data_IF_339409683843
#
_entry.id   IF_339409683843
#
_cell.length_a   1.000
_cell.length_b   1.000
_cell.length_c   1.000
_cell.angle_alpha   90.00
_cell.angle_beta   90.00
_cell.angle_gamma   90.00
#
_symmetry.space_group_name_H-M   'P 1'
#
loop_
_entity.id
_entity.type
_entity.pdbx_description
1 polymer ?
#
# COMPACT_ATOMS: atom_id res chain seq x y z
N UNK A 1 9.94 10.50 -20.57
CA UNK A 1 9.17 10.31 -20.34
C UNK A 1 9.61 9.47 -18.76
N UNK A 2 10.15 9.96 -16.92
CA UNK A 2 10.58 9.09 -16.77
C UNK A 2 9.16 8.72 -15.73
N UNK A 3 9.22 7.13 -15.55
CA UNK A 3 7.93 6.59 -15.04
C UNK A 3 8.30 6.85 -13.70
N UNK A 4 7.15 7.85 -12.61
CA UNK A 4 6.94 7.91 -11.49
C UNK A 4 7.48 6.84 -10.62
N UNK A 5 8.34 6.42 -9.69
CA UNK A 5 8.44 5.54 -8.65
C UNK A 5 7.04 4.72 -8.14
N UNK A 6 7.51 3.79 -7.80
CA UNK A 6 6.70 2.68 -6.97
C UNK A 6 5.78 3.45 -5.68
N UNK A 7 6.42 4.37 -5.08
CA UNK A 7 5.93 4.98 -3.77
C UNK A 7 5.19 6.45 -4.61
N UNK A 8 5.32 6.93 -5.58
CA UNK A 8 4.50 7.97 -6.23
C UNK A 8 3.33 7.81 -6.97
N UNK A 9 3.39 6.49 -7.46
CA UNK A 9 2.28 6.14 -7.79
C UNK A 9 1.32 5.99 -6.99
N UNK A 10 1.61 4.93 -5.72
CA UNK A 10 1.02 4.57 -4.17
C UNK A 10 0.58 6.00 -4.09
N UNK A 11 1.11 7.09 -3.59
CA UNK A 11 0.79 8.50 -3.47
C UNK A 11 -0.63 8.59 -3.63
N UNK A 12 -0.04 8.73 -5.06
CA UNK A 12 -1.19 9.41 -5.77
C UNK A 12 -2.62 8.26 -5.85
N UNK A 13 -2.67 7.68 -6.09
CA UNK A 13 -4.11 6.84 -5.62
C UNK A 13 -4.57 7.08 -4.28
N UNK A 14 -4.37 7.13 -3.08
CA UNK A 14 -4.16 7.76 -1.84
C UNK A 14 -5.30 8.83 -1.96
N UNK A 15 -4.11 10.02 -2.66
CA UNK A 15 -4.54 11.49 -2.25
C UNK A 15 -5.62 11.07 -3.27
N UNK A 16 -6.05 10.72 -5.01
CA UNK A 16 -7.26 10.11 -5.83
C UNK A 16 -8.33 9.45 -5.18
N UNK A 17 -7.93 8.87 -3.73
CA UNK A 17 -9.22 8.02 -3.51
C UNK A 17 -9.74 6.97 -4.06
N UNK A 18 -8.39 6.52 -5.06
CA UNK A 18 -8.75 5.17 -6.14
C UNK A 18 -8.32 4.24 -5.39
N UNK A 19 -7.60 4.32 -4.19
CA UNK A 19 -7.11 3.05 -3.57
C UNK A 19 -7.59 1.41 -3.73
N UNK A 20 -7.28 0.64 -3.95
CA UNK A 20 -8.18 -0.76 -4.04
C UNK A 20 -8.78 -1.33 -2.62
N UNK A 21 -9.57 -1.76 -2.15
CA UNK A 21 -10.10 -1.78 -0.86
C UNK A 21 -9.78 -3.61 -0.65
N UNK A 22 -9.73 -3.99 0.59
CA UNK A 22 -9.43 -5.46 0.54
C UNK A 22 -9.92 -6.62 -0.25
N UNK A 23 -11.62 -5.95 -0.10
CA UNK A 23 -12.33 -7.32 -1.23
C UNK A 23 -11.49 -7.24 -2.84
N UNK A 24 -11.42 -6.20 -3.27
CA UNK A 24 -10.59 -6.36 -4.56
C UNK A 24 -9.06 -6.12 -4.62
N UNK A 25 -8.32 -6.65 -3.71
CA UNK A 25 -6.76 -7.10 -3.71
C UNK A 25 -6.41 -8.38 -3.21
N UNK A 26 -5.37 -9.01 -4.27
CA UNK A 26 -4.55 -10.23 -4.39
C UNK A 26 -3.86 -10.29 -3.23
N UNK A 27 -4.00 -9.55 -1.71
CA UNK A 27 -2.87 -9.27 -0.88
C UNK A 27 -3.70 -10.39 -0.10
N UNK A 28 -2.83 -11.39 0.63
CA UNK A 28 -3.39 -12.49 1.88
C UNK A 28 -3.76 -11.56 3.10
N UNK A 29 -4.52 -12.16 3.71
CA UNK A 29 -5.51 -11.13 4.87
C UNK A 29 -4.28 -11.35 5.99
N UNK A 30 -3.03 -12.06 6.41
CA UNK A 30 -2.21 -11.20 6.97
C UNK A 30 -1.28 -10.76 6.35
N UNK A 31 -1.00 -10.09 5.32
CA UNK A 31 -0.40 -8.67 4.23
C UNK A 31 -1.03 -7.74 4.86
N UNK A 32 -2.32 -8.15 4.25
CA UNK A 32 -3.02 -6.87 4.93
C UNK A 32 -3.64 -5.75 5.89
N UNK A 33 -3.49 -6.78 7.11
CA UNK A 33 -3.61 -7.00 8.54
C UNK A 33 -2.34 -6.07 8.84
N UNK A 34 -1.16 -6.88 8.25
CA UNK A 34 0.38 -6.10 8.74
C UNK A 34 0.48 -4.61 7.82
N UNK A 35 -0.05 -4.43 6.74
CA UNK A 35 0.12 -3.22 6.04
C UNK A 35 -0.77 -1.74 6.71
N UNK A 36 -2.72 -2.51 7.56
CA UNK A 36 -3.10 -2.00 8.51
C UNK A 36 -2.08 -1.45 9.55
N UNK A 37 -1.22 -2.65 10.26
CA UNK A 37 -0.83 -1.84 11.58
C UNK A 37 0.45 -1.20 11.25
N UNK A 38 0.44 -0.75 10.01
CA UNK A 38 2.38 -0.32 9.77
C UNK A 38 3.27 -1.30 9.80
N UNK A 39 4.30 -1.00 9.32
CA UNK A 39 5.29 -2.15 8.77
C UNK A 39 6.37 -1.54 10.59
N UNK A 40 5.96 -2.68 11.42
CA UNK A 40 7.15 -2.37 12.44
C UNK A 40 8.03 -2.63 12.65
N UNK A 41 8.51 -1.21 12.90
CA UNK A 41 10.24 -1.27 12.57
C UNK A 41 11.25 -2.45 13.33
N UNK A 42 11.46 -3.41 13.02
CA UNK A 42 12.15 -4.24 13.90
C UNK A 42 13.14 -3.92 14.69
N UNK A 43 12.31 -3.90 16.23
CA UNK A 43 13.49 -3.41 17.36
C UNK A 43 15.11 -4.32 17.35
N UNK A 44 15.47 -3.71 16.83
CA UNK A 44 17.35 -4.23 17.17
C UNK A 44 17.45 -4.43 18.46
#
# INVERSE_FOLDING_TARGET
WQKKGLYANINARKKAGTSRSKKNSTITNKAYSNMKKGFNKKKT
#
